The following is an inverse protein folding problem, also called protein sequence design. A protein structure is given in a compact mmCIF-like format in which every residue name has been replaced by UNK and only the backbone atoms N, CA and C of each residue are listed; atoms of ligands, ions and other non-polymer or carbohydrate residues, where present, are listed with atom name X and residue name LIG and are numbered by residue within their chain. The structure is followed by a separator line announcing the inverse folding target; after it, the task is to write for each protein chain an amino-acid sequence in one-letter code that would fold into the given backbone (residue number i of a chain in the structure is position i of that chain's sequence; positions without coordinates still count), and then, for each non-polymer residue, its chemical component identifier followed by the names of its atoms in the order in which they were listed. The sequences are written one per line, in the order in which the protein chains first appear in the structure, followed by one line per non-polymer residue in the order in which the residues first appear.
data_IF_912942677927
#
_entry.id   IF_912942677927
#
_cell.length_a   1.000
_cell.length_b   1.000
_cell.length_c   1.000
_cell.angle_alpha   90.00
_cell.angle_beta   90.00
_cell.angle_gamma   90.00
#
_symmetry.space_group_name_H-M   'P 1'
#
loop_
_entity.id
_entity.type
_entity.pdbx_description
1 polymer ?
#
# COMPACT_ATOMS: atom_id res chain seq x y z
N UNK A 1 3.75 -5.81 -15.28
CA UNK A 1 2.92 -5.66 -14.25
C UNK A 1 2.29 -6.89 -14.17
N UNK A 2 1.67 -7.73 -13.31
CA UNK A 2 1.50 -8.87 -13.33
C UNK A 2 -0.28 -8.89 -13.04
N UNK A 3 -1.34 -9.65 -13.56
CA UNK A 3 -2.92 -9.52 -13.49
C UNK A 3 -3.12 -9.39 -12.18
N UNK A 4 -2.64 -9.88 -10.86
CA UNK A 4 -3.16 -10.04 -10.06
C UNK A 4 -2.72 -8.22 -8.63
N UNK A 5 -1.73 -7.81 -9.12
CA UNK A 5 -0.84 -6.97 -9.24
C UNK A 5 -1.91 -5.75 -9.37
N UNK A 6 -2.00 -5.85 -10.89
CA UNK A 6 -3.83 -4.16 -11.43
C UNK A 6 -4.63 -4.26 -10.48
N UNK A 7 -5.17 -5.54 -10.26
CA UNK A 7 -6.09 -5.85 -9.84
C UNK A 7 -6.24 -5.39 -8.35
N UNK A 8 -5.44 -5.36 -7.88
CA UNK A 8 -5.29 -5.25 -6.19
C UNK A 8 -5.07 -3.68 -6.18
N UNK A 9 -4.29 -2.96 -7.42
CA UNK A 9 -3.72 -1.37 -7.50
C UNK A 9 -5.26 -0.91 -7.57
N UNK A 10 -6.13 -1.49 -8.91
CA UNK A 10 -7.40 -0.83 -8.76
C UNK A 10 -8.82 -1.41 -7.55
N UNK A 11 -8.35 -2.31 -7.18
CA UNK A 11 -9.23 -2.28 -5.87
C UNK A 11 -8.52 -0.93 -4.72
N UNK A 12 -7.44 -0.63 -4.71
CA UNK A 12 -7.12 0.21 -3.63
C UNK A 12 -7.20 1.68 -4.08
N UNK A 13 -7.53 1.83 -5.24
CA UNK A 13 -7.50 3.38 -6.04
C UNK A 13 -5.88 3.47 -6.00
N UNK A 14 -4.74 2.53 -5.99
CA UNK A 14 -3.52 2.85 -5.70
C UNK A 14 -3.02 3.21 -7.51
N UNK A 15 -2.07 4.12 -7.02
CA UNK A 15 -1.83 4.95 -8.56
C UNK A 15 -0.08 4.86 -7.86
N UNK A 16 0.90 4.09 -9.13
CA UNK A 16 1.71 3.95 -8.76
C UNK A 16 2.68 5.00 -9.83
N UNK A 17 3.58 5.57 -9.29
CA UNK A 17 4.45 6.76 -9.68
C UNK A 17 5.00 6.19 -11.06
N UNK A 18 5.58 6.75 -12.19
CA UNK A 18 6.45 6.29 -13.30
C UNK A 18 7.77 5.73 -12.58
N UNK A 19 8.62 4.28 -12.99
CA UNK A 19 9.76 4.02 -12.25
C UNK A 19 9.34 2.78 -11.18
N UNK A 20 8.15 2.83 -10.54
CA UNK A 20 7.58 2.32 -9.45
C UNK A 20 7.37 0.50 -9.80
N UNK A 21 8.20 -0.26 -9.32
CA UNK A 21 8.30 -1.58 -9.09
C UNK A 21 7.31 -2.56 -8.20
N UNK A 22 6.37 -3.38 -8.45
CA UNK A 22 5.84 -4.25 -7.78
C UNK A 22 6.33 -5.20 -7.38
N UNK A 23 7.41 -5.18 -6.22
CA UNK A 23 8.15 -6.83 -5.01
C UNK A 23 7.47 -7.78 -5.24
N UNK A 24 5.92 -7.86 -4.72
CA UNK A 24 5.03 -8.66 -4.37
C UNK A 24 3.53 -8.43 -4.01
N UNK A 25 2.84 -9.28 -3.90
CA UNK A 25 1.32 -9.38 -3.91
C UNK A 25 0.77 -10.71 -3.16
N UNK A 26 0.23 -10.43 -2.03
CA UNK A 26 -1.31 -10.93 -1.67
C UNK A 26 -2.49 -11.07 -1.84
N UNK A 27 -3.24 -12.21 -2.36
CA UNK A 27 -4.42 -11.73 -2.43
C UNK A 27 -5.22 -13.07 -1.20
N UNK A 28 -6.05 -12.38 -0.35
CA UNK A 28 -6.36 -13.40 0.47
C UNK A 28 -8.26 -12.87 0.26
N UNK A 29 -8.83 -14.15 0.43
CA UNK A 29 -10.28 -14.23 0.00
C UNK A 29 -11.08 -14.67 1.19
N UNK A 30 -11.92 -14.30 2.12
CA UNK A 30 -12.69 -14.79 3.04
C UNK A 30 -13.98 -14.22 2.98
N UNK A 31 -14.65 -14.34 3.76
CA UNK A 31 -15.97 -12.85 4.32
C UNK A 31 -15.09 -11.89 3.54
N UNK A 32 -14.46 -11.27 3.89
CA UNK A 32 -13.73 -9.90 3.51
C UNK A 32 -12.54 -10.64 2.83
N UNK A 33 -12.48 -9.25 1.70
CA UNK A 33 -11.08 -9.11 0.54
C UNK A 33 -10.31 -8.58 1.48
N UNK A 34 -9.44 -9.19 1.11
CA UNK A 34 -7.34 -8.19 1.28
C UNK A 34 -6.69 -8.27 0.27
N UNK A 35 -6.49 -7.53 -0.04
CA UNK A 35 -4.87 -7.33 -1.20
C UNK A 35 -3.71 -6.55 0.17
N UNK A 36 -2.64 -7.23 -0.31
CA UNK A 36 -1.47 -6.73 0.39
C UNK A 36 -0.58 -6.53 -0.77
N UNK A 37 0.09 -5.49 -1.16
CA UNK A 37 1.04 -4.95 -2.20
C UNK A 37 2.12 -4.42 -1.69
N UNK A 38 3.43 -4.53 -2.09
CA UNK A 38 4.72 -4.25 -2.02
C UNK A 38 5.30 -3.86 -2.91
N UNK A 39 5.66 -2.15 -3.17
CA UNK A 39 6.23 -1.41 -3.92
C UNK A 39 7.21 -0.61 -3.68
N UNK A 40 8.58 -1.23 -4.70
CA UNK A 40 9.95 -0.21 -4.89
C UNK A 40 9.35 1.09 -5.41
N UNK A 41 10.07 2.21 -4.86
CA UNK A 41 9.68 3.25 -5.11
C UNK A 41 11.14 4.59 -5.90
N UNK A 42 11.24 5.34 -6.28
CA UNK A 42 12.20 6.12 -6.56
C UNK A 42 12.28 6.79 -5.14
N UNK A 43 13.28 7.58 -4.60
CA UNK A 43 12.90 8.18 -3.30
C UNK A 43 12.50 9.55 -3.65
N UNK A 44 12.32 10.41 -4.33
CA UNK A 44 11.49 11.87 -4.28
C UNK A 44 9.97 11.35 -4.47
N UNK A 45 9.22 10.10 -5.20
CA UNK A 45 8.31 9.90 -5.53
C UNK A 45 6.96 8.67 -4.43
N UNK A 46 7.63 9.24 -3.15
CA UNK A 46 6.59 8.41 -2.00
C UNK A 46 5.54 9.32 -2.36
N UNK A 47 5.50 10.97 -1.92
CA UNK A 47 4.58 11.75 -1.92
C UNK A 47 3.47 11.83 -2.70
N UNK A 48 4.13 11.40 -4.14
CA UNK A 48 3.22 11.85 -5.76
C UNK A 48 2.44 10.22 -5.56
N UNK A 49 3.07 9.15 -5.10
CA UNK A 49 1.82 7.72 -5.08
C UNK A 49 1.30 8.11 -3.99
N UNK A 50 1.38 8.59 -3.04
CA UNK A 50 0.02 8.97 -1.76
C UNK A 50 -0.39 10.19 -2.22
N UNK A 51 -0.08 11.06 -2.76
CA UNK A 51 -1.07 12.23 -3.45
C UNK A 51 -1.97 11.62 -4.68
N UNK A 52 -1.41 11.24 -5.42
CA UNK A 52 -2.25 10.57 -6.39
C UNK A 52 -2.70 9.54 -6.56
N UNK A 53 -2.68 8.70 -5.44
CA UNK A 53 -3.67 7.63 -4.87
C UNK A 53 -4.54 8.25 -4.10
N UNK A 54 -4.83 9.54 -4.19
CA UNK A 54 -5.34 10.39 -3.22
C UNK A 54 -5.80 9.74 -1.41
N UNK A 55 -4.63 10.19 -1.07
CA UNK A 55 -4.71 9.34 0.56
C UNK A 55 -4.81 10.79 1.38
N UNK A 56 -5.41 10.31 2.38
CA UNK A 56 -5.68 12.13 2.91
C UNK A 56 -5.56 12.48 4.48
N UNK A 57 -4.49 11.34 4.78
CA UNK A 57 -3.78 11.05 5.87
C UNK A 57 -2.22 11.09 6.41
N UNK A 58 -1.55 11.99 6.73
CA UNK A 58 -0.17 12.08 6.70
C UNK A 58 0.36 10.84 7.29
N UNK A 59 1.07 10.13 6.67
CA UNK A 59 2.28 9.81 7.36
C UNK A 59 2.69 10.17 8.67
N UNK A 60 2.59 9.04 10.14
CA UNK A 60 2.90 9.22 11.19
C UNK A 60 4.65 8.76 11.58
N UNK A 61 5.57 8.94 12.06
CA UNK A 61 6.65 8.07 12.40
C UNK A 61 6.27 6.53 13.17
N UNK A 62 6.73 5.47 12.79
CA UNK A 62 6.69 4.35 13.60
C UNK A 62 5.27 3.46 12.57
N UNK A 63 5.32 2.63 13.38
CA UNK A 63 4.67 1.12 13.15
C UNK A 63 2.93 1.54 13.74
N UNK A 64 2.12 1.34 12.76
CA UNK A 64 0.24 1.68 13.07
C UNK A 64 -0.33 0.49 12.23
N UNK A 65 1.07 -0.74 11.37
CA UNK A 65 0.02 -1.32 10.72
C UNK A 65 0.26 -2.75 11.15
N UNK A 66 -0.62 -3.88 11.55
CA UNK A 66 -0.74 -5.14 11.62
C UNK A 66 -1.17 -6.06 11.33
N UNK A 67 -1.47 -5.91 10.07
CA UNK A 67 -2.21 -7.06 8.84
C UNK A 67 -0.79 -7.67 8.45
N UNK A 68 -1.08 -8.97 8.12
CA UNK A 68 0.23 -9.92 7.22
C UNK A 68 0.77 -9.42 5.88
N UNK A 69 1.82 -9.93 6.18
CA UNK A 69 2.57 -9.06 5.67
C UNK A 69 3.04 -9.98 4.11
N UNK A 70 3.38 -9.73 2.80
CA UNK A 70 3.74 -10.01 1.70
C UNK A 70 5.10 -10.77 2.21
N UNK A 71 4.89 -12.31 1.80
CA UNK A 71 6.19 -13.13 2.27
C UNK A 71 7.09 -12.62 1.35
N UNK A 72 8.34 -12.89 2.34
CA UNK A 72 9.83 -12.50 2.05
C UNK A 72 9.78 -10.47 2.12
N UNK A 73 8.90 -9.97 2.71
CA UNK A 73 8.76 -8.48 2.47
C UNK A 73 8.11 -7.83 3.74
N UNK A 74 8.64 -8.29 5.09
CA UNK A 74 8.69 -8.19 6.44
C UNK A 74 8.83 -6.90 6.57
N UNK A 75 7.33 -6.40 7.38
CA UNK A 75 7.70 -4.75 7.26
C UNK A 75 8.36 -4.27 8.90
N UNK A 76 8.55 -5.56 9.87
CA UNK A 76 9.53 -5.32 11.38
C UNK A 76 11.04 -5.25 10.85
N UNK A 77 11.54 -5.18 9.71
CA UNK A 77 12.76 -5.25 9.20
C UNK A 77 13.21 -3.65 8.86
N UNK A 78 12.43 -2.87 9.03
CA UNK A 78 12.54 -1.89 8.48
C UNK A 78 13.10 -0.60 9.41
N UNK A 79 14.36 0.35 9.48
CA UNK A 79 14.67 0.91 9.92
C UNK A 79 14.77 2.26 10.27
N UNK A 80 13.66 3.04 8.99
CA UNK A 80 13.11 4.39 8.69
C UNK A 80 11.78 4.13 8.84
N UNK A 81 10.34 3.83 9.92
CA UNK A 81 8.80 3.19 8.81
C UNK A 81 8.45 4.76 9.13
N UNK A 82 7.46 5.32 8.74
CA UNK A 82 6.32 6.30 8.80
C UNK A 82 4.68 4.99 8.56
N UNK A 83 3.43 5.34 9.04
CA UNK A 83 2.54 4.73 8.25
C UNK A 83 1.45 5.73 8.90
N UNK A 84 0.43 5.14 7.57
CA UNK A 84 -0.86 6.06 7.55
C UNK A 84 -2.21 4.67 7.57
N UNK A 85 -3.25 5.29 8.08
CA UNK A 85 -4.96 4.69 7.25
C UNK A 85 -5.55 5.73 6.96
N UNK A 86 -6.12 5.37 5.89
CA UNK A 86 -7.35 6.17 5.77
C UNK A 86 -8.07 5.30 4.45
N UNK A 87 -9.38 5.28 4.29
CA UNK A 87 -10.05 4.53 3.51
C UNK A 87 -11.13 5.58 2.15
N UNK A 88 -11.24 4.55 1.25
CA UNK A 88 -12.01 5.10 0.01
C UNK A 88 -13.33 4.79 0.48
N UNK A 89 -14.33 5.91 0.06
CA UNK A 89 -15.83 5.46 0.54
C UNK A 89 -16.26 4.44 -0.60
N UNK A 90 -17.54 3.84 0.17
CA UNK A 90 -18.64 3.26 -1.23
C UNK A 90 -19.25 4.30 -2.05
N UNK A 91 -18.98 3.59 -3.27
CA UNK A 91 -19.58 4.56 -4.38
C UNK A 91 -20.33 3.82 -5.52
N UNK A 92 -20.73 4.50 -7.00
CA UNK A 92 -20.39 3.92 -7.89
C UNK A 92 -20.15 3.01 -8.52
N UNK A 93 -18.63 3.17 -8.30
CA UNK A 93 -17.34 2.52 -8.84
C UNK A 93 -17.02 1.28 -8.05
N UNK A 94 -17.00 1.46 -7.02
CA UNK A 94 -16.61 1.09 -5.63
C UNK A 94 -17.98 0.51 -4.63
N UNK A 95 -18.43 -0.94 -4.73
CA UNK A 95 -19.68 -1.01 -3.79
C UNK A 95 -19.59 -1.23 -2.32
N UNK A 96 -18.36 -0.97 -1.83
CA UNK A 96 -18.20 -1.17 -0.45
C UNK A 96 -17.17 -0.03 -0.67
N UNK A 97 -16.47 0.06 1.19
CA UNK A 97 -15.36 1.14 1.69
C UNK A 97 -14.79 0.24 1.71
N UNK A 98 -13.25 0.30 1.20
CA UNK A 98 -12.12 0.19 1.38
C UNK A 98 -11.09 0.44 2.45
N UNK A 99 -10.94 -0.15 3.59
CA UNK A 99 -9.56 0.64 4.38
C UNK A 99 -8.53 0.44 3.22
N UNK A 100 -7.58 1.32 3.49
CA UNK A 100 -6.06 1.33 3.05
C UNK A 100 -5.52 1.71 4.09
N UNK A 101 -4.37 0.53 4.43
CA UNK A 101 -3.46 1.01 5.32
C UNK A 101 -2.07 0.96 4.48
N UNK A 102 -1.53 2.17 4.69
CA UNK A 102 0.56 2.07 4.46
C UNK A 102 1.22 2.08 5.27
N UNK A 103 2.26 1.90 4.71
CA UNK A 103 3.82 1.71 5.54
C UNK A 103 4.80 1.92 4.68
N UNK A 104 5.47 2.88 5.05
CA UNK A 104 6.30 3.40 4.35
C UNK A 104 8.44 3.26 5.05
N UNK A 105 8.78 2.14 4.16
CA UNK A 105 10.16 2.23 4.63
C UNK A 105 11.42 2.73 3.84
N UNK A 106 12.05 3.85 4.53
CA UNK A 106 12.91 4.58 3.81
C UNK A 106 14.31 4.13 4.47
N UNK A 107 14.34 3.52 4.81
CA UNK A 107 15.85 2.28 5.48
C UNK A 107 16.77 2.40 4.69
N UNK A 108 16.55 2.19 3.48
CA UNK A 108 17.24 2.23 1.73
C UNK A 108 16.92 3.19 1.18
N UNK A 109 17.13 4.74 1.44
CA UNK A 109 17.41 6.18 0.61
C UNK A 109 17.09 6.02 -0.48
N UNK A 110 18.12 5.30 -1.36
CA UNK A 110 18.16 5.20 -2.74
C UNK A 110 16.84 4.08 -3.46
N UNK A 111 15.76 3.21 -2.43
CA UNK A 111 14.80 2.70 -2.96
C UNK A 111 14.10 2.59 -2.27
N UNK A 112 13.24 3.38 -1.33
CA UNK A 112 11.96 3.19 -0.24
C UNK A 112 10.99 2.57 -0.61
N UNK A 113 10.80 1.67 0.14
CA UNK A 113 9.75 0.70 -0.03
C UNK A 113 8.13 0.68 0.22
N UNK A 114 6.91 0.62 0.10
CA UNK A 114 6.02 0.96 0.14
C UNK A 114 5.05 -0.61 0.08
N UNK A 115 4.60 -0.43 1.60
CA UNK A 115 4.02 -1.72 2.12
C UNK A 115 1.92 -1.15 2.13
N UNK A 116 1.45 -2.07 1.10
CA UNK A 116 0.11 -1.43 1.51
C UNK A 116 -1.03 -2.59 1.79
N UNK A 117 -2.08 -2.20 2.30
CA UNK A 117 -2.97 -3.46 2.48
C UNK A 117 -4.48 -2.81 2.57
N UNK A 118 -5.06 -3.45 1.59
CA UNK A 118 -6.28 -3.43 1.39
C UNK A 118 -7.32 -3.88 1.02
N UNK A 119 -8.73 -3.37 2.13
CA UNK A 119 -9.44 -4.41 2.93
C UNK A 119 -10.83 -3.85 2.75
N UNK A 120 -11.94 -4.89 2.65
CA UNK A 120 -13.17 -4.62 2.68
C UNK A 120 -13.17 -4.90 4.29
N UNK A 121 -14.30 -4.89 4.75
CA UNK A 121 -14.66 -5.14 6.44
C UNK A 121 -16.11 -5.04 6.20
#
# INVERSE_FOLDING_TARGET
MSTQAATALDFGGIVLPPGAEVLGVLDERGIDQLYAVVVAVEPDTVDSLLADSGFTKALQPGRQVFLPPVPGFDPDRGTDIASAQDALPAGRVRPAKVTREVLVDRGDPDRPVVHLWLFTT
#
